data_IF_860569846903
#
_entry.id   IF_860569846903
#
_cell.length_a   1.000
_cell.length_b   1.000
_cell.length_c   1.000
_cell.angle_alpha   90.00
_cell.angle_beta   90.00
_cell.angle_gamma   90.00
#
_symmetry.space_group_name_H-M   'P 1'
#
loop_
_entity.id
_entity.type
_entity.pdbx_description
1 polymer ?
#
# COMPACT_ATOMS: atom_id res chain seq x y z
N UNK A 1 -15.19 -22.61 39.36
CA UNK A 1 -13.92 -22.53 38.83
C UNK A 1 -14.71 -21.07 37.26
N UNK A 2 -14.12 -19.38 37.62
CA UNK A 2 -14.54 -18.77 37.10
C UNK A 2 -13.62 -18.70 35.53
N UNK A 3 -14.77 -18.48 34.73
CA UNK A 3 -13.83 -18.60 33.28
C UNK A 3 -13.58 -17.05 32.90
N UNK A 4 -12.35 -16.80 33.08
CA UNK A 4 -11.49 -15.59 32.88
C UNK A 4 -11.42 -15.47 31.55
N UNK A 5 -13.14 -15.07 30.44
CA UNK A 5 -12.90 -14.45 29.41
C UNK A 5 -12.14 -13.25 29.27
N UNK A 6 -10.86 -13.31 28.62
CA UNK A 6 -9.90 -12.03 28.20
C UNK A 6 -11.18 -10.73 27.95
N UNK A 7 -10.30 -10.14 28.90
CA UNK A 7 -11.14 -8.83 28.82
C UNK A 7 -11.72 -8.05 26.83
N UNK A 8 -12.99 -7.75 27.10
CA UNK A 8 -12.92 -7.74 25.61
C UNK A 8 -12.62 -6.18 25.51
N UNK A 9 -11.46 -5.66 24.18
CA UNK A 9 -10.83 -5.02 23.84
C UNK A 9 -12.02 -3.55 23.85
N UNK A 10 -13.48 -3.62 24.23
CA UNK A 10 -14.50 -3.11 23.52
C UNK A 10 -13.65 -1.42 23.12
N UNK A 11 -14.11 -1.64 21.36
CA UNK A 11 -13.64 -0.31 20.44
C UNK A 11 -14.97 -0.14 19.34
N UNK A 12 -15.10 0.95 18.95
CA UNK A 12 -16.22 1.33 18.47
C UNK A 12 -16.46 0.51 17.45
N UNK A 13 -15.22 0.13 16.66
CA UNK A 13 -15.21 -0.98 15.37
C UNK A 13 -16.01 -2.27 15.88
N UNK A 14 -15.49 -3.19 17.02
CA UNK A 14 -16.11 -3.81 17.49
C UNK A 14 -17.47 -4.12 17.66
N UNK A 15 -18.13 -3.16 18.34
CA UNK A 15 -19.68 -2.57 18.24
C UNK A 15 -19.70 -2.47 17.35
N UNK A 16 -19.38 -1.89 15.93
CA UNK A 16 -20.09 -2.08 14.63
C UNK A 16 -19.78 -3.29 14.18
N UNK A 17 -19.12 -4.16 13.84
CA UNK A 17 -19.34 -5.40 13.78
C UNK A 17 -20.34 -6.34 14.60
N UNK A 18 -20.16 -6.12 15.81
CA UNK A 18 -21.25 -6.72 16.67
C UNK A 18 -22.69 -6.83 16.03
N UNK A 19 -22.72 -5.63 16.05
CA UNK A 19 -24.25 -5.08 15.34
C UNK A 19 -24.62 -5.48 14.05
N UNK A 20 -23.52 -5.69 12.92
CA UNK A 20 -23.89 -6.12 11.33
C UNK A 20 -23.88 -7.65 11.98
N UNK A 21 -23.20 -8.39 12.85
CA UNK A 21 -23.41 -9.57 12.72
C UNK A 21 -25.14 -9.72 13.61
N UNK A 22 -25.56 -9.25 14.17
CA UNK A 22 -26.65 -9.50 14.70
C UNK A 22 -28.27 -8.99 14.12
N UNK A 23 -27.76 -8.15 12.98
CA UNK A 23 -28.66 -7.62 12.01
C UNK A 23 -28.57 -8.34 10.80
N UNK A 24 -27.57 -8.80 10.11
CA UNK A 24 -27.46 -9.31 9.36
C UNK A 24 -26.92 -11.04 9.30
N UNK A 25 -26.69 -11.92 10.33
CA UNK A 25 -26.20 -12.83 10.84
C UNK A 25 -24.73 -13.09 10.24
N UNK A 26 -24.11 -14.55 10.49
CA UNK A 26 -22.69 -14.06 10.41
C UNK A 26 -21.80 -13.92 9.51
N UNK A 27 -20.68 -12.94 9.85
CA UNK A 27 -19.62 -12.78 8.64
C UNK A 27 -19.17 -13.26 8.39
N UNK A 28 -18.76 -13.04 6.83
CA UNK A 28 -18.00 -13.99 6.03
C UNK A 28 -16.45 -13.24 6.57
N UNK A 29 -15.17 -14.31 6.73
CA UNK A 29 -13.91 -14.12 7.48
C UNK A 29 -13.08 -13.00 6.27
N UNK A 30 -13.65 -12.65 4.94
CA UNK A 30 -13.13 -11.67 4.47
C UNK A 30 -13.96 -10.43 4.95
N UNK A 31 -14.73 -10.34 4.75
CA UNK A 31 -15.79 -9.32 5.79
C UNK A 31 -15.39 -9.12 6.53
N UNK A 32 -14.56 -9.59 7.53
CA UNK A 32 -14.64 -9.20 8.81
C UNK A 32 -13.01 -8.18 8.22
N UNK A 33 -12.05 -8.79 8.26
CA UNK A 33 -10.84 -8.50 7.64
C UNK A 33 -10.92 -7.10 6.95
N UNK A 34 -11.88 -6.69 5.54
CA UNK A 34 -12.34 -5.76 5.29
C UNK A 34 -12.55 -4.37 5.74
N UNK A 35 -13.65 -4.75 7.22
CA UNK A 35 -13.64 -4.36 8.38
C UNK A 35 -12.59 -3.61 9.25
N UNK A 36 -12.09 -4.70 9.56
CA UNK A 36 -10.96 -4.25 10.23
C UNK A 36 -9.66 -3.59 10.04
N UNK A 37 -9.84 -3.75 8.74
CA UNK A 37 -8.40 -3.22 8.26
C UNK A 37 -9.00 -2.02 7.34
N UNK A 38 -9.86 -1.53 6.75
CA UNK A 38 -10.41 -0.33 5.97
C UNK A 38 -11.99 0.37 6.45
N UNK A 39 -11.94 -0.01 7.47
CA UNK A 39 -13.36 0.61 7.73
C UNK A 39 -12.80 2.81 8.29
N UNK A 40 -12.91 3.29 7.53
CA UNK A 40 -12.97 4.40 7.44
C UNK A 40 -12.60 5.28 8.54
N UNK A 41 -13.54 5.08 9.70
CA UNK A 41 -13.25 6.14 10.82
C UNK A 41 -12.11 5.08 11.81
N UNK A 42 -12.52 3.59 11.91
CA UNK A 42 -11.65 2.62 12.75
C UNK A 42 -10.94 1.93 12.88
N UNK A 43 -10.57 1.27 11.49
CA UNK A 43 -9.91 0.41 10.75
C UNK A 43 -8.63 0.66 10.82
N UNK A 44 -8.02 -0.33 10.83
CA UNK A 44 -6.58 -0.39 11.37
C UNK A 44 -5.39 0.98 10.36
N UNK A 45 -5.70 0.95 9.23
CA UNK A 45 -4.89 1.87 7.97
C UNK A 45 -5.23 3.15 8.14
N UNK A 46 -6.39 3.73 8.92
CA UNK A 46 -6.92 4.98 9.09
C UNK A 46 -6.60 5.81 9.95
N UNK A 47 -6.13 5.03 10.76
CA UNK A 47 -5.94 5.34 12.29
C UNK A 47 -4.49 6.25 12.86
N UNK A 48 -3.27 5.65 12.03
CA UNK A 48 -2.12 5.91 12.07
C UNK A 48 -1.19 5.70 10.99
N UNK A 49 0.57 6.31 10.78
CA UNK A 49 0.95 5.47 9.82
C UNK A 49 1.87 4.56 10.02
N UNK A 50 1.28 3.11 9.82
CA UNK A 50 1.90 2.15 10.42
C UNK A 50 3.04 1.97 9.74
N UNK A 51 3.69 2.39 8.84
CA UNK A 51 4.84 1.97 7.75
C UNK A 51 6.29 2.80 8.91
N UNK A 52 7.28 1.96 8.63
CA UNK A 52 8.48 1.95 9.20
C UNK A 52 8.64 2.23 10.76
N UNK A 53 10.40 2.79 10.82
CA UNK A 53 10.79 2.55 11.93
C UNK A 53 10.11 3.18 13.30
N UNK A 54 8.97 4.09 13.10
CA UNK A 54 8.13 4.65 13.85
C UNK A 54 6.57 4.15 13.59
N UNK A 55 6.47 3.21 12.76
CA UNK A 55 5.18 2.58 12.78
C UNK A 55 5.09 1.24 13.47
N UNK A 56 4.19 0.29 13.16
CA UNK A 56 4.02 -1.17 13.57
C UNK A 56 4.89 -2.14 13.04
N UNK A 57 5.19 -1.94 11.68
CA UNK A 57 6.50 -2.87 10.66
C UNK A 57 6.78 -2.28 10.10
N UNK A 58 8.53 -2.75 9.24
CA UNK A 58 9.30 -2.32 8.83
C UNK A 58 9.18 -2.72 7.37
N UNK A 59 8.53 -2.65 6.21
CA UNK A 59 8.45 -2.93 4.87
C UNK A 59 10.06 -2.99 4.15
N UNK A 60 10.44 -3.74 3.51
CA UNK A 60 11.77 -4.04 2.85
C UNK A 60 12.40 -2.71 1.93
N UNK A 61 11.43 -1.82 1.39
CA UNK A 61 11.72 -0.70 0.59
C UNK A 61 12.17 0.23 1.83
N UNK A 62 11.86 0.16 2.93
CA UNK A 62 12.02 0.92 3.96
C UNK A 62 13.40 0.86 4.66
N UNK A 63 14.25 0.07 4.79
CA UNK A 63 15.05 -0.71 5.28
C UNK A 63 16.70 -0.47 4.00
N UNK A 64 16.20 -0.52 3.23
CA UNK A 64 17.27 -0.20 2.40
C UNK A 64 16.95 0.29 1.04
N UNK A 65 17.37 0.96 0.26
CA UNK A 65 16.75 1.71 -1.30
C UNK A 65 17.69 0.79 -2.19
N UNK A 66 18.50 0.04 -1.81
CA UNK A 66 18.97 -1.19 -2.35
C UNK A 66 18.10 -2.44 -3.10
N UNK A 67 16.82 -2.68 -2.72
CA UNK A 67 15.86 -3.28 -2.37
C UNK A 67 15.32 -2.79 -3.73
N UNK A 68 14.57 -1.20 -3.83
CA UNK A 68 14.25 -0.76 -5.23
C UNK A 68 14.66 -0.57 -5.96
N UNK A 69 16.39 -0.20 -6.08
CA UNK A 69 17.05 -0.52 -7.25
C UNK A 69 17.23 -2.15 -7.89
N UNK A 70 17.17 -3.03 -7.10
CA UNK A 70 17.17 -4.18 -7.71
C UNK A 70 16.12 -4.82 -8.52
N UNK A 71 14.72 -4.36 -7.81
CA UNK A 71 13.60 -4.60 -8.20
C UNK A 71 13.14 -3.78 -9.61
N UNK A 72 13.86 -2.52 -10.01
CA UNK A 72 13.85 -1.48 -10.85
C UNK A 72 14.85 -2.28 -11.95
N UNK A 73 16.26 -2.72 -11.75
CA UNK A 73 16.70 -3.27 -12.57
C UNK A 73 16.47 -4.53 -13.37
N UNK A 74 15.83 -5.01 -12.56
CA UNK A 74 15.34 -6.61 -12.74
C UNK A 74 13.98 -5.97 -13.94
N UNK A 75 13.07 -5.36 -13.49
CA UNK A 75 11.94 -4.81 -14.47
C UNK A 75 12.34 -3.93 -16.22
N UNK A 76 13.63 -2.98 -15.86
CA UNK A 76 14.40 -2.82 -16.84
C UNK A 76 14.79 -3.94 -17.67
N UNK A 77 15.29 -5.21 -17.00
CA UNK A 77 15.92 -6.17 -18.01
C UNK A 77 15.09 -6.86 -18.59
N UNK A 78 13.31 -6.71 -17.83
CA UNK A 78 12.30 -7.86 -18.43
C UNK A 78 11.70 -6.80 -19.59
N UNK A 79 11.99 -5.32 -19.61
CA UNK A 79 10.79 -4.53 -20.34
C UNK A 79 12.12 -4.42 -21.84
N UNK A 80 13.36 -4.58 -21.40
CA UNK A 80 14.04 -5.02 -22.65
C UNK A 80 14.03 -6.41 -23.48
N UNK A 81 14.06 -7.27 -22.70
CA UNK A 81 13.49 -8.36 -23.00
C UNK A 81 12.58 -8.69 -24.38
N UNK A 82 11.18 -8.09 -23.36
CA UNK A 82 9.81 -7.76 -24.36
C UNK A 82 10.36 -6.58 -25.35
N UNK A 83 11.49 -5.91 -25.39
CA UNK A 83 11.61 -5.04 -26.48
C UNK A 83 9.95 -3.89 -26.42
N UNK A 84 9.81 -3.60 -25.09
CA UNK A 84 8.44 -3.15 -24.55
C UNK A 84 8.63 -1.32 -24.70
N UNK A 85 7.29 -1.31 -25.64
CA UNK A 85 7.17 0.22 -26.20
C UNK A 85 6.44 1.10 -25.72
N UNK A 86 6.32 2.11 -24.90
CA UNK A 86 5.33 3.02 -24.12
C UNK A 86 4.78 2.06 -22.91
N UNK A 87 5.34 1.59 -22.29
CA UNK A 87 5.47 1.00 -20.83
C UNK A 87 3.97 1.90 -19.78
N UNK A 88 3.36 1.23 -19.16
CA UNK A 88 2.24 1.87 -17.55
C UNK A 88 3.02 1.37 -16.57
N UNK A 89 3.38 1.87 -15.67
CA UNK A 89 4.03 1.41 -14.76
C UNK A 89 2.87 1.10 -13.39
N UNK A 90 2.33 0.07 -13.16
CA UNK A 90 1.36 -0.47 -11.94
C UNK A 90 2.13 -0.44 -10.56
N UNK A 91 1.69 -0.14 -9.61
CA UNK A 91 2.32 -0.61 -8.12
C UNK A 91 1.19 -0.84 -6.54
N UNK A 92 0.42 -1.72 -6.28
CA UNK A 92 -0.27 -2.17 -5.87
C UNK A 92 0.14 -2.25 -4.76
N UNK A 93 -0.43 -1.11 -3.68
CA UNK A 93 -0.67 -0.95 -1.97
C UNK A 93 1.40 -0.02 -1.84
N UNK A 94 1.24 0.93 -2.79
CA UNK A 94 2.78 1.81 -2.54
C UNK A 94 3.26 2.30 -1.07
N UNK A 95 2.50 2.32 -0.27
CA UNK A 95 2.41 3.07 1.20
C UNK A 95 3.30 4.55 1.15
N UNK A 96 4.38 4.04 1.19
CA UNK A 96 5.16 5.64 1.22
C UNK A 96 5.71 5.88 -0.19
N UNK A 97 5.29 5.28 -1.29
CA UNK A 97 6.05 5.50 -2.58
C UNK A 97 7.60 5.21 -2.41
N UNK A 98 8.08 4.91 -1.67
CA UNK A 98 10.05 4.28 -1.53
C UNK A 98 10.14 3.64 -2.62
N UNK A 99 9.28 2.15 -2.74
CA UNK A 99 10.23 1.35 -3.99
C UNK A 99 9.73 1.86 -5.66
N UNK A 100 8.58 2.27 -5.44
CA UNK A 100 8.68 3.54 -6.94
C UNK A 100 9.52 4.67 -6.68
N UNK A 101 10.04 4.99 -5.81
CA UNK A 101 11.52 6.61 -6.24
C UNK A 101 12.38 5.29 -6.25
N UNK A 102 12.76 4.63 -5.57
CA UNK A 102 14.61 3.90 -6.26
C UNK A 102 14.26 3.52 -6.98
N UNK A 103 13.02 2.42 -7.91
CA UNK A 103 13.11 2.11 -8.74
C UNK A 103 13.10 3.10 -10.29
N UNK A 104 12.27 3.71 -9.71
CA UNK A 104 12.76 5.49 -11.46
C UNK A 104 13.91 6.11 -10.99
N UNK A 105 14.49 6.15 -9.71
CA UNK A 105 15.72 6.70 -9.64
C UNK A 105 16.87 5.44 -10.53
N UNK A 106 16.87 3.89 -10.35
CA UNK A 106 17.90 3.41 -11.22
C UNK A 106 17.43 3.81 -12.52
N UNK A 107 16.08 3.70 -13.09
CA UNK A 107 15.66 3.40 -14.57
C UNK A 107 15.93 5.14 -15.01
N UNK A 108 16.34 6.19 -14.11
CA UNK A 108 16.75 7.61 -15.35
C UNK A 108 18.47 7.29 -15.74
N UNK A 109 18.89 6.38 -15.37
CA UNK A 109 20.60 6.06 -15.53
C UNK A 109 20.08 5.06 -16.82
N UNK A 110 19.78 4.25 -16.69
CA UNK A 110 20.15 3.18 -17.39
C UNK A 110 18.62 2.55 -18.72
N UNK A 111 17.36 3.15 -18.12
CA UNK A 111 16.33 3.20 -19.16
C UNK A 111 15.00 4.18 -19.02
N UNK A 112 15.65 5.67 -19.18
CA UNK A 112 14.79 6.56 -19.07
C UNK A 112 13.41 6.62 -20.30
N UNK A 113 13.28 6.26 -20.79
CA UNK A 113 11.55 5.73 -21.05
C UNK A 113 11.06 5.05 -20.11
N UNK A 114 11.15 4.04 -19.19
CA UNK A 114 10.54 3.55 -18.15
C UNK A 114 10.69 4.66 -16.97
N UNK A 115 11.82 5.32 -16.76
CA UNK A 115 11.74 6.55 -15.59
C UNK A 115 10.80 7.15 -16.19
N UNK A 116 10.47 7.85 -17.41
CA UNK A 116 9.39 9.03 -17.66
C UNK A 116 7.67 8.15 -18.23
N UNK A 117 7.80 6.64 -18.07
CA UNK A 117 6.51 5.99 -18.09
C UNK A 117 5.55 6.74 -17.26
N UNK A 118 4.00 6.75 -17.81
CA UNK A 118 3.02 6.78 -16.57
C UNK A 118 3.03 5.85 -15.28
N UNK A 119 2.86 6.06 -13.97
CA UNK A 119 2.58 5.37 -12.96
C UNK A 119 1.15 5.76 -12.42
N UNK A 120 0.70 4.32 -12.63
CA UNK A 120 -0.41 3.94 -11.60
C UNK A 120 -0.20 3.18 -10.05
N UNK A 121 -0.84 3.96 -9.59
CA UNK A 121 -0.99 3.70 -8.13
C UNK A 121 -2.19 2.82 -7.52
N UNK A 122 -2.48 1.64 -7.29
CA UNK A 122 -3.97 1.69 -6.59
C UNK A 122 -2.95 1.78 -4.84
N UNK A 123 -4.32 2.58 -4.36
CA UNK A 123 -4.13 3.07 -2.86
C UNK A 123 -4.89 3.97 -2.53
N UNK A 124 -5.83 3.36 -1.72
CA UNK A 124 -7.23 3.98 -0.22
C UNK A 124 -7.30 5.38 0.41
N UNK A 125 -6.03 4.91 0.76
CA UNK A 125 -5.87 5.87 1.57
C UNK A 125 -5.42 7.60 1.12
N UNK A 126 -5.78 8.72 1.19
CA UNK A 126 -5.82 9.63 0.88
C UNK A 126 -4.53 10.26 1.57
N UNK A 127 -4.33 10.32 2.39
CA UNK A 127 -2.69 11.00 3.49
C UNK A 127 -1.31 9.98 2.59
N UNK A 128 -1.39 8.34 2.42
CA UNK A 128 -0.57 7.93 1.39
C UNK A 128 -0.22 8.43 0.42
N UNK A 129 -1.38 9.00 -0.56
CA UNK A 129 -1.56 9.73 -2.07
C UNK A 129 -0.82 10.61 -1.93
N UNK A 130 -1.35 11.69 -0.88
CA UNK A 130 -0.42 12.95 -0.48
C UNK A 130 1.09 12.51 -0.87
N UNK A 131 1.47 11.88 0.47
CA UNK A 131 2.98 11.27 0.57
C UNK A 131 3.68 11.13 -0.82
N UNK A 132 3.10 10.19 -1.22
CA UNK A 132 3.55 9.17 -2.71
C UNK A 132 3.61 10.64 -3.79
N UNK A 133 2.81 11.99 -3.85
CA UNK A 133 2.83 12.97 -4.75
C UNK A 133 4.11 13.95 -4.15
N UNK A 134 4.20 14.09 -2.91
CA UNK A 134 5.69 14.75 -2.20
C UNK A 134 6.82 14.10 -2.66
N UNK A 135 6.85 12.54 -2.78
CA UNK A 135 8.00 11.73 -2.91
C UNK A 135 8.43 11.83 -4.18
N UNK A 136 7.27 11.22 -5.21
CA UNK A 136 7.44 11.21 -6.46
C UNK A 136 7.45 12.26 -7.48
N UNK A 137 7.17 13.62 -7.28
CA UNK A 137 7.17 14.99 -7.67
C UNK A 137 6.77 15.08 -9.01
N UNK A 138 7.38 15.21 -10.08
CA UNK A 138 7.26 15.71 -11.36
C UNK A 138 6.25 14.30 -12.20
N UNK A 139 6.20 13.17 -11.40
CA UNK A 139 5.92 11.68 -12.23
C UNK A 139 4.59 12.08 -12.71
N UNK A 140 4.22 11.65 -13.84
CA UNK A 140 3.00 11.52 -14.41
C UNK A 140 2.27 10.30 -13.87
N UNK A 141 1.26 10.80 -12.61
CA UNK A 141 0.88 10.09 -11.74
C UNK A 141 -0.69 10.20 -11.36
N UNK A 142 -0.92 8.42 -11.42
CA UNK A 142 -2.58 7.95 -11.43
C UNK A 142 -2.43 7.50 -10.12
N UNK A 143 -3.86 7.83 -9.82
CA UNK A 143 -4.26 7.13 -8.17
C UNK A 143 -5.78 6.10 -8.92
N UNK A 144 -5.42 5.10 -8.35
CA UNK A 144 -6.80 3.95 -8.48
C UNK A 144 -7.25 4.03 -7.41
N UNK A 145 -8.73 3.25 -6.56
CA UNK A 145 -9.26 2.78 -5.30
C UNK A 145 -9.04 0.80 -5.63
N UNK A 146 -8.98 0.71 -6.57
CA UNK A 146 -9.11 -0.83 -6.94
C UNK A 146 -7.95 -1.31 -8.68
N UNK A 147 -8.24 -2.67 -8.72
CA UNK A 147 -7.88 -2.95 -10.01
C UNK A 147 -8.69 -2.99 -11.17
#
# INVERSE_FOLDING_TARGET
>A
MANKIATIVDSVLSDHITNQIRRHGPLTLASYIDLALGDAKHGYYQKQDPLGASGDFTTAPEISGLFGEMCGLYLAHMADLANLDNPAILELGPGRGSLMADMRHAWAQIMPPLAAAPVHLVETSPALRKRQSDRLGDAALYWHQDL
#
